data_IF_367213412724
#
_entry.id   IF_367213412724
#
_cell.length_a   1.000
_cell.length_b   1.000
_cell.length_c   1.000
_cell.angle_alpha   90.00
_cell.angle_beta   90.00
_cell.angle_gamma   90.00
#
_symmetry.space_group_name_H-M   'P 1'
#
loop_
_entity.id
_entity.type
_entity.pdbx_description
1 polymer ?
#
# COMPACT_ATOMS: atom_id res chain seq x y z
N UNK A 1 -17.18 1.08 -5.22
CA UNK A 1 -16.02 0.30 -5.18
C UNK A 1 -15.00 0.90 -3.75
N UNK A 2 -14.42 -0.27 -3.04
CA UNK A 2 -13.71 0.16 -1.69
C UNK A 2 -12.43 0.26 -2.27
N UNK A 3 -11.83 1.12 -1.20
CA UNK A 3 -10.59 1.58 -1.14
C UNK A 3 -9.02 0.74 -1.65
N UNK A 4 -9.90 -0.24 -0.73
CA UNK A 4 -9.04 -1.47 -1.04
C UNK A 4 -8.50 -2.17 -2.63
N UNK A 5 -9.80 -2.42 -2.78
CA UNK A 5 -9.83 -2.60 -4.31
C UNK A 5 -9.12 -1.54 -5.42
N UNK A 6 -9.92 -0.45 -5.65
CA UNK A 6 -9.12 0.37 -6.50
C UNK A 6 -7.74 0.44 -6.25
N UNK A 7 -7.13 1.04 -5.02
CA UNK A 7 -5.61 0.55 -4.85
C UNK A 7 -5.06 -0.73 -5.02
N UNK A 8 -5.61 -1.89 -4.85
CA UNK A 8 -5.36 -2.76 -5.57
C UNK A 8 -5.05 -2.92 -7.29
N UNK A 9 -6.31 -2.65 -7.79
CA UNK A 9 -6.84 -2.64 -9.11
C UNK A 9 -4.94 -1.66 -9.79
N UNK A 10 -4.77 -0.81 -9.00
CA UNK A 10 -3.99 0.34 -10.01
C UNK A 10 -2.61 -0.12 -9.70
N UNK A 11 -2.37 -0.13 -8.31
CA UNK A 11 -0.97 -1.16 -7.89
C UNK A 11 -0.65 -2.00 -9.20
N UNK A 12 -1.74 -3.11 -9.08
CA UNK A 12 -1.27 -4.63 -10.29
C UNK A 12 -1.43 -4.36 -11.90
N UNK A 13 -1.80 -2.60 -12.00
CA UNK A 13 -1.60 -2.00 -13.14
C UNK A 13 -0.77 -1.73 -13.26
N UNK A 14 0.27 -1.23 -12.66
CA UNK A 14 1.56 -0.56 -12.67
C UNK A 14 2.79 -1.85 -12.53
N UNK A 15 2.26 -2.97 -12.14
CA UNK A 15 3.31 -3.91 -12.24
C UNK A 15 4.55 -3.58 -12.55
N UNK A 16 5.32 -4.54 -12.63
CA UNK A 16 6.48 -4.51 -13.17
C UNK A 16 7.75 -5.20 -12.92
N UNK A 17 7.52 -6.31 -13.86
CA UNK A 17 8.13 -7.63 -13.29
C UNK A 17 9.85 -7.47 -13.00
N UNK A 18 10.48 -6.94 -14.43
CA UNK A 18 11.47 -5.97 -14.59
C UNK A 18 12.33 -5.71 -13.10
N UNK A 19 11.11 -4.88 -12.59
CA UNK A 19 11.77 -4.04 -11.11
C UNK A 19 11.68 -5.52 -10.11
N UNK A 20 10.85 -6.16 -10.05
CA UNK A 20 10.09 -6.84 -9.30
C UNK A 20 11.38 -8.09 -8.94
N UNK A 21 12.07 -8.32 -9.85
CA UNK A 21 13.14 -9.44 -9.76
C UNK A 21 14.03 -9.05 -8.91
N UNK A 22 14.92 -7.74 -8.89
CA UNK A 22 16.22 -7.16 -8.21
C UNK A 22 15.11 -6.86 -6.84
N UNK A 23 13.98 -6.15 -6.64
CA UNK A 23 13.79 -6.13 -5.41
C UNK A 23 13.44 -7.52 -4.67
N UNK A 24 13.16 -8.58 -4.72
CA UNK A 24 12.92 -9.78 -4.64
C UNK A 24 14.30 -10.24 -4.04
N UNK A 25 15.32 -9.98 -4.90
CA UNK A 25 16.33 -10.68 -4.67
C UNK A 25 17.22 -9.93 -2.98
N UNK A 26 16.84 -8.50 -3.37
CA UNK A 26 17.15 -7.74 -2.50
C UNK A 26 16.78 -8.31 -1.06
N UNK A 27 15.66 -8.80 -1.17
CA UNK A 27 14.91 -9.13 0.46
C UNK A 27 14.98 -11.06 0.52
N UNK A 28 16.61 -11.13 -0.17
CA UNK A 28 16.85 -12.57 -0.03
C UNK A 28 15.16 -13.86 -0.05
N UNK A 29 14.24 -13.14 -1.30
CA UNK A 29 13.38 -13.53 -1.56
C UNK A 29 12.22 -14.02 -0.21
N UNK A 30 12.24 -13.06 0.61
CA UNK A 30 11.56 -13.29 1.58
C UNK A 30 10.16 -12.33 1.39
N UNK A 31 10.24 -11.60 0.70
CA UNK A 31 8.91 -11.06 0.09
C UNK A 31 8.08 -11.45 -1.61
N UNK A 32 7.05 -11.01 -1.79
CA UNK A 32 6.84 -11.16 -3.57
C UNK A 32 6.56 -9.46 -3.32
N UNK A 33 7.21 -8.87 -4.93
CA UNK A 33 6.76 -7.77 -5.11
C UNK A 33 6.24 -7.32 -6.67
N UNK A 34 5.08 -6.19 -6.56
CA UNK A 34 4.57 -6.11 -7.98
C UNK A 34 5.89 -5.35 -8.74
N UNK A 35 7.07 -4.83 -7.64
CA UNK A 35 7.88 -4.48 -9.01
C UNK A 35 7.57 -2.67 -8.99
N UNK A 36 6.64 -1.79 -7.90
CA UNK A 36 6.60 -0.49 -8.24
C UNK A 36 7.24 0.07 -6.78
N UNK A 37 8.17 1.33 -7.91
CA UNK A 37 8.83 2.18 -7.62
C UNK A 37 8.33 2.59 -6.42
N UNK A 38 9.12 3.00 -5.17
CA UNK A 38 8.23 3.78 -3.49
C UNK A 38 7.77 5.12 -4.14
N UNK A 39 8.31 5.95 -5.31
CA UNK A 39 7.59 7.32 -5.44
C UNK A 39 6.10 6.93 -6.51
N UNK A 40 6.12 6.13 -7.08
CA UNK A 40 5.15 5.76 -7.92
C UNK A 40 4.09 4.88 -7.37
N UNK A 41 4.08 4.12 -5.61
CA UNK A 41 3.59 3.26 -5.18
C UNK A 41 3.10 4.92 -4.07
N UNK A 42 3.50 5.81 -3.55
CA UNK A 42 2.88 6.95 -3.14
C UNK A 42 2.12 7.43 -3.58
N UNK A 43 2.26 7.77 -4.92
CA UNK A 43 1.70 8.69 -5.93
C UNK A 43 0.57 7.69 -6.23
N UNK A 44 0.15 6.61 -6.24
CA UNK A 44 -1.08 5.26 -6.69
C UNK A 44 -1.73 5.78 -5.09
N UNK A 45 -1.36 5.81 -3.98
CA UNK A 45 -1.60 5.80 -2.71
C UNK A 45 -2.13 6.63 -2.00
N UNK A 46 -1.58 7.88 -2.63
CA UNK A 46 -2.81 9.15 -2.45
C UNK A 46 -3.15 9.70 -2.78
N UNK A 47 -3.73 8.77 -4.21
CA UNK A 47 -4.53 9.51 -4.70
C UNK A 47 -5.80 9.00 -4.85
N UNK A 48 -5.56 7.51 -4.35
CA UNK A 48 -6.66 6.90 -4.25
C UNK A 48 -7.16 6.84 -2.35
N UNK A 49 -6.34 7.17 -1.40
CA UNK A 49 -6.47 7.54 -0.33
C UNK A 49 -7.84 8.83 -0.17
N UNK A 50 -7.16 9.92 -1.29
CA UNK A 50 -8.04 11.34 -1.44
C UNK A 50 -9.31 10.74 -1.86
N UNK A 51 -9.56 10.05 -2.50
CA UNK A 51 -11.00 9.68 -3.12
C UNK A 51 -11.56 8.83 -2.30
N UNK A 52 -10.89 8.10 -1.19
CA UNK A 52 -11.34 7.33 -0.02
C UNK A 52 -11.40 7.89 1.32
N UNK A 53 -11.19 9.08 1.19
CA UNK A 53 -10.95 9.32 2.24
C UNK A 53 -11.67 9.38 3.62
N UNK A 54 -13.31 9.05 3.50
CA UNK A 54 -13.89 9.06 5.00
C UNK A 54 -13.68 7.46 5.05
N UNK A 55 -13.65 6.71 4.11
CA UNK A 55 -13.61 5.24 4.38
C UNK A 55 -12.40 4.65 4.82
N UNK A 56 -11.15 5.97 4.33
CA UNK A 56 -9.86 5.28 4.93
C UNK A 56 -9.83 5.66 6.65
N UNK A 57 -10.34 7.25 6.81
CA UNK A 57 -10.44 7.55 8.67
C UNK A 57 -11.27 7.01 9.12
N UNK A 58 -12.37 6.22 8.56
CA UNK A 58 -13.14 5.67 9.29
C UNK A 58 -13.34 3.95 9.88
N UNK A 59 -12.25 3.21 8.72
CA UNK A 59 -12.06 2.16 9.01
C UNK A 59 -10.30 1.91 8.76
N UNK A 60 -9.60 2.70 8.94
CA UNK A 60 -8.24 2.57 8.88
C UNK A 60 -7.70 1.27 9.00
N UNK A 61 -7.72 0.74 10.51
CA UNK A 61 -7.85 -0.46 11.24
C UNK A 61 -7.02 -1.74 10.75
N UNK A 62 -8.93 -1.95 10.03
CA UNK A 62 -9.20 -2.76 8.92
C UNK A 62 -8.68 -2.95 7.90
N UNK A 63 -8.47 -1.75 7.06
CA UNK A 63 -7.85 -1.75 6.38
C UNK A 63 -6.46 -2.15 6.06
N UNK A 64 -5.40 -1.49 7.17
CA UNK A 64 -4.31 -1.82 7.53
C UNK A 64 -3.79 -3.57 7.36
N UNK A 65 -5.14 -3.89 8.48
CA UNK A 65 -4.74 -5.85 8.32
C UNK A 65 -5.12 -6.01 7.13
N UNK A 66 -6.30 -5.58 6.45
CA UNK A 66 -6.27 -6.46 5.22
C UNK A 66 -5.24 -6.32 4.27
N UNK A 67 -4.76 -4.89 4.01
CA UNK A 67 -3.10 -4.95 3.21
C UNK A 67 -1.94 -5.48 3.95
N UNK A 68 -2.31 -5.97 4.98
CA UNK A 68 -0.86 -6.64 5.93
C UNK A 68 -0.76 -8.18 5.22
N UNK A 69 -2.04 -8.35 5.14
CA UNK A 69 -2.76 -10.13 4.86
C UNK A 69 -2.12 -10.37 3.00
N UNK A 70 -1.88 -9.11 2.55
CA UNK A 70 -1.55 -9.30 0.87
C UNK A 70 -0.56 -9.46 0.64
N UNK A 71 -0.05 -10.56 -0.58
CA UNK A 71 1.31 -11.44 -0.83
C UNK A 71 2.31 -10.57 -0.80
N UNK A 72 2.41 -9.16 -1.38
CA UNK A 72 3.37 -8.32 -1.99
C UNK A 72 3.69 -7.58 -1.10
N UNK A 73 4.78 -6.87 -1.12
CA UNK A 73 5.41 -6.26 -0.17
C UNK A 73 4.78 -4.95 -0.25
N UNK A 74 4.51 -4.49 -1.58
CA UNK A 74 3.99 -3.01 -1.87
C UNK A 74 2.48 -3.06 -0.67
N UNK A 75 1.62 -3.67 -0.98
CA UNK A 75 0.86 -3.51 -0.32
C UNK A 75 0.48 -3.36 1.57
N UNK A 76 1.88 -4.03 1.66
CA UNK A 76 2.61 -3.67 3.24
C UNK A 76 2.82 -2.46 3.57
N UNK A 77 4.13 -1.88 2.36
CA UNK A 77 4.10 -0.27 2.76
C UNK A 77 3.39 0.48 2.52
N UNK A 78 2.16 0.38 2.04
CA UNK A 78 1.03 1.10 2.19
C UNK A 78 0.34 0.86 3.41
N UNK A 79 0.46 0.31 3.91
CA UNK A 79 -0.49 -0.06 5.57
C UNK A 79 0.32 0.82 6.20
N UNK A 80 1.93 0.51 6.36
CA UNK A 80 2.44 1.53 7.12
C UNK A 80 2.13 2.32 6.93
N UNK A 81 2.20 3.31 5.72
CA UNK A 81 2.08 4.72 5.29
C UNK A 81 0.44 5.40 5.62
N UNK A 82 -0.35 4.29 6.06
CA UNK A 82 -1.52 4.61 6.12
C UNK A 82 -1.70 4.60 8.09
N UNK A 83 -1.25 3.76 8.38
CA UNK A 83 -1.10 3.20 10.38
C UNK A 83 -0.49 4.75 10.48
N UNK A 84 1.11 5.22 10.27
CA UNK A 84 1.93 5.77 10.62
C UNK A 84 1.13 7.30 10.32
N UNK A 85 0.45 7.71 9.79
CA UNK A 85 -0.24 9.44 9.26
C UNK A 85 -1.50 9.20 10.04
N UNK A 86 -2.05 7.99 10.53
CA UNK A 86 -3.41 7.77 10.99
C UNK A 86 -3.25 8.19 12.42
N UNK A 87 -2.63 7.28 13.10
CA UNK A 87 -1.93 6.88 14.15
C UNK A 87 -1.34 8.69 14.68
N UNK A 88 -0.68 8.97 14.03
CA UNK A 88 0.00 10.60 14.19
C UNK A 88 -1.15 11.81 14.77
N UNK A 89 -2.01 11.55 13.80
CA UNK A 89 -3.59 12.28 13.46
C UNK A 89 -3.98 12.12 14.79
N UNK A 90 -4.25 11.02 15.13
CA UNK A 90 -4.90 10.92 16.04
C UNK A 90 -4.57 10.54 17.68
N UNK A 91 -3.35 10.02 17.79
CA UNK A 91 -2.74 10.02 18.88
C UNK A 91 -1.59 10.83 19.24
N UNK A 92 -0.94 11.68 18.58
CA UNK A 92 0.26 12.38 19.11
C UNK A 92 -0.12 14.05 18.83
N UNK A 93 0.03 14.90 19.35
CA UNK A 93 0.29 16.21 19.47
C UNK A 93 0.24 16.85 18.08
#
# INVERSE_FOLDING_TARGET
MTFITDLETELRQNSNEELAIPMENYMKNKFSFLGIQTENRRTILKTNWHKHKEEVQTNFRSICWELFNKKEREFHQCAIDILMKEIKKKYLP
#
